data_IF_299253798878
#
_entry.id   IF_299253798878
#
_cell.length_a   1.000
_cell.length_b   1.000
_cell.length_c   1.000
_cell.angle_alpha   90.00
_cell.angle_beta   90.00
_cell.angle_gamma   90.00
#
_symmetry.space_group_name_H-M   'P 1'
#
loop_
_entity.id
_entity.type
_entity.pdbx_description
1 polymer ?
#
# COMPACT_ATOMS: atom_id res chain seq x y z
N UNK A 1 -44.29 -5.57 -23.85
CA UNK A 1 -42.59 -4.57 -24.50
C UNK A 1 -42.11 -3.26 -23.82
N UNK A 2 -42.66 -3.50 -21.99
CA UNK A 2 -42.36 -2.58 -21.27
C UNK A 2 -41.04 -3.41 -19.84
N UNK A 3 -40.80 -4.68 -20.26
CA UNK A 3 -40.20 -5.19 -19.01
C UNK A 3 -38.68 -4.85 -19.11
N UNK A 4 -38.42 -4.98 -20.53
CA UNK A 4 -36.56 -5.15 -20.78
C UNK A 4 -36.10 -3.72 -20.21
N UNK A 5 -36.72 -2.60 -20.49
CA UNK A 5 -36.50 -1.54 -19.71
C UNK A 5 -36.43 -1.18 -18.54
N UNK A 6 -37.69 -1.38 -17.91
CA UNK A 6 -37.22 -1.98 -16.62
C UNK A 6 -36.05 -2.76 -15.69
N UNK A 7 -36.00 -3.69 -16.62
CA UNK A 7 -34.83 -4.88 -15.98
C UNK A 7 -33.63 -3.71 -16.42
N UNK A 8 -33.26 -3.20 -17.26
CA UNK A 8 -32.04 -2.82 -17.58
C UNK A 8 -32.14 -1.31 -16.62
N UNK A 9 -32.91 -0.51 -16.29
CA UNK A 9 -32.77 0.29 -14.94
C UNK A 9 -32.63 -0.22 -13.85
N UNK A 10 -33.50 -1.45 -13.50
CA UNK A 10 -32.95 -2.36 -12.18
C UNK A 10 -31.67 -2.53 -12.11
N UNK A 11 -31.28 -2.92 -12.74
CA UNK A 11 -29.84 -3.59 -13.41
C UNK A 11 -28.58 -2.50 -13.11
N UNK A 12 -28.67 -1.65 -13.88
CA UNK A 12 -27.84 -0.04 -13.55
C UNK A 12 -27.83 0.50 -12.20
N UNK A 13 -29.39 0.79 -11.73
CA UNK A 13 -29.67 1.05 -10.48
C UNK A 13 -28.87 0.15 -8.90
N UNK A 14 -28.51 -1.08 -9.27
CA UNK A 14 -28.41 -2.01 -8.88
C UNK A 14 -27.03 -2.49 -8.75
N UNK A 15 -26.18 -1.75 -9.59
CA UNK A 15 -24.89 -1.72 -9.99
C UNK A 15 -24.54 -0.41 -9.04
N UNK A 16 -24.53 0.44 -9.42
CA UNK A 16 -24.53 2.12 -8.52
C UNK A 16 -24.15 1.46 -7.13
N UNK A 17 -25.65 1.08 -6.77
CA UNK A 17 -25.63 0.94 -5.18
C UNK A 17 -24.34 0.12 -5.09
N UNK A 18 -24.12 -0.97 -5.91
CA UNK A 18 -22.75 -1.72 -5.80
C UNK A 18 -21.73 -1.10 -6.12
N UNK A 19 -21.49 0.22 -6.05
CA UNK A 19 -20.23 0.87 -6.33
C UNK A 19 -19.80 0.90 -8.03
N UNK A 20 -21.19 0.01 -8.44
CA UNK A 20 -20.20 -0.20 -9.89
C UNK A 20 -21.20 0.90 -10.85
N UNK A 21 -20.27 1.53 -11.75
CA UNK A 21 -20.83 2.65 -12.47
C UNK A 21 -20.70 1.73 -14.00
N UNK A 22 -22.04 1.89 -14.38
CA UNK A 22 -22.08 1.23 -15.92
C UNK A 22 -22.57 2.20 -16.73
N UNK A 23 -22.01 2.56 -17.99
CA UNK A 23 -22.70 3.17 -18.46
C UNK A 23 -23.41 3.23 -20.07
N UNK A 24 -24.45 2.48 -19.65
CA UNK A 24 -25.84 2.17 -20.34
C UNK A 24 -25.83 0.93 -20.66
N UNK A 25 -27.58 0.29 -21.45
CA UNK A 25 -27.38 -1.03 -21.06
C UNK A 25 -27.13 -1.57 -22.14
N UNK A 26 -26.05 -1.67 -23.10
CA UNK A 26 -25.33 -2.10 -23.97
C UNK A 26 -24.32 -3.07 -23.00
N UNK A 27 -23.38 -2.27 -22.51
CA UNK A 27 -22.84 -2.61 -21.47
C UNK A 27 -22.78 -3.67 -20.28
N UNK A 28 -24.20 -4.11 -19.72
CA UNK A 28 -24.65 -4.63 -19.12
C UNK A 28 -24.73 -6.02 -20.02
N UNK A 29 -25.63 -6.31 -20.72
CA UNK A 29 -25.46 -7.26 -21.70
C UNK A 29 -24.54 -7.93 -22.70
N UNK A 30 -23.47 -6.76 -22.67
CA UNK A 30 -22.08 -7.22 -23.04
C UNK A 30 -21.61 -7.92 -21.64
N UNK A 31 -22.00 -7.62 -20.54
CA UNK A 31 -21.52 -8.49 -19.49
C UNK A 31 -21.86 -10.52 -19.36
N UNK A 32 -23.07 -10.21 -19.86
CA UNK A 32 -23.39 -11.02 -19.75
C UNK A 32 -22.56 -12.49 -20.63
N UNK A 33 -21.82 -11.85 -21.56
CA UNK A 33 -21.00 -12.75 -23.07
C UNK A 33 -19.72 -12.27 -22.67
N UNK A 34 -19.61 -11.76 -20.92
CA UNK A 34 -18.24 -12.23 -20.74
C UNK A 34 -17.28 -13.59 -20.26
N UNK A 35 -16.37 -14.27 -20.78
CA UNK A 35 -15.87 -15.03 -20.99
C UNK A 35 -14.14 -15.28 -19.99
N UNK A 36 -13.84 -13.95 -20.14
CA UNK A 36 -12.38 -13.83 -19.56
C UNK A 36 -12.68 -12.78 -18.69
N UNK A 37 -11.93 -12.29 -17.59
CA UNK A 37 -11.77 -11.12 -16.98
C UNK A 37 -10.06 -11.09 -16.81
N UNK A 38 -9.59 -9.69 -17.01
CA UNK A 38 -8.07 -9.41 -17.00
C UNK A 38 -8.07 -8.13 -16.41
N UNK A 39 -7.58 -8.56 -14.73
CA UNK A 39 -7.39 -7.83 -13.80
C UNK A 39 -6.20 -7.19 -13.35
N UNK A 40 -5.65 -5.43 -13.70
CA UNK A 40 -4.71 -5.13 -12.81
C UNK A 40 -4.35 -5.06 -11.39
N UNK A 41 -3.15 -5.65 -11.11
CA UNK A 41 -2.83 -5.72 -9.60
C UNK A 41 -2.80 -4.78 -8.55
N UNK A 42 -2.24 -3.71 -9.19
CA UNK A 42 -2.10 -2.92 -8.11
C UNK A 42 -2.71 -1.45 -8.46
N UNK A 43 -3.70 -1.01 -7.33
CA UNK A 43 -4.67 -0.48 -7.22
C UNK A 43 -6.45 -0.52 -7.61
N UNK A 44 -6.57 -2.06 -7.83
CA UNK A 44 -7.61 -3.34 -8.58
C UNK A 44 -7.50 -3.86 -7.67
N UNK A 45 -6.36 -5.07 -7.45
CA UNK A 45 -6.48 -6.27 -6.20
C UNK A 45 -6.22 -5.63 -4.65
N UNK A 46 -5.43 -5.10 -4.85
CA UNK A 46 -4.48 -4.36 -3.63
C UNK A 46 -4.72 -2.96 -3.90
N UNK A 47 -5.18 -2.81 -2.41
CA UNK A 47 -4.84 -0.66 -1.92
C UNK A 47 -4.49 -0.30 -2.50
N UNK A 48 -2.96 -0.72 -3.23
CA UNK A 48 -1.77 0.68 -3.25
C UNK A 48 -1.26 1.14 -2.35
N UNK A 49 -1.81 1.12 -1.30
CA UNK A 49 -1.17 0.95 0.34
C UNK A 49 -0.33 -0.14 0.63
N UNK A 50 0.72 0.01 0.59
CA UNK A 50 1.65 -0.71 1.34
C UNK A 50 1.72 -0.93 2.52
N UNK A 51 1.69 -2.18 3.82
CA UNK A 51 1.85 -2.05 5.19
C UNK A 51 2.88 -3.14 5.51
N UNK A 52 3.76 -2.94 6.46
CA UNK A 52 4.46 -3.47 7.33
C UNK A 52 3.90 -5.23 7.73
N UNK A 53 3.66 -5.63 7.53
CA UNK A 53 2.87 -7.05 8.34
C UNK A 53 3.89 -8.04 9.32
N UNK A 54 5.07 -7.89 9.34
CA UNK A 54 5.90 -8.44 9.92
C UNK A 54 7.64 -7.44 9.77
N UNK A 55 7.89 -7.38 10.82
CA UNK A 55 9.54 -7.35 11.21
C UNK A 55 9.97 -8.38 12.39
N UNK A 56 11.16 -8.44 11.31
CA UNK A 56 11.90 -9.94 11.85
C UNK A 56 13.74 -9.33 12.12
N UNK A 57 14.47 -9.60 13.27
CA UNK A 57 15.75 -9.72 13.12
C UNK A 57 16.58 -10.90 12.41
N UNK A 58 17.33 -10.34 11.84
CA UNK A 58 18.25 -11.78 10.89
C UNK A 58 19.00 -12.25 12.56
N UNK A 59 18.99 -11.94 13.21
CA UNK A 59 19.51 -12.37 14.59
C UNK A 59 18.77 -11.93 15.77
N UNK A 60 18.09 -12.44 16.70
CA UNK A 60 17.34 -12.58 17.87
C UNK A 60 18.53 -11.96 18.97
N UNK A 61 18.46 -10.69 19.45
CA UNK A 61 19.04 -10.33 20.36
C UNK A 61 17.80 -9.30 21.56
N UNK A 62 17.50 -9.67 23.01
CA UNK A 62 16.98 -8.77 23.19
C UNK A 62 16.88 -7.78 23.55
N UNK A 63 16.09 -6.99 23.14
CA UNK A 63 15.63 -5.25 22.90
C UNK A 63 16.37 -4.16 21.81
N UNK A 64 17.28 -5.45 20.80
CA UNK A 64 17.42 -4.92 19.96
C UNK A 64 16.56 -4.96 18.24
N UNK A 65 15.40 -5.31 18.91
CA UNK A 65 14.09 -5.11 17.84
C UNK A 65 13.58 -3.76 17.72
N UNK A 66 13.43 -3.39 18.58
CA UNK A 66 12.70 -1.84 18.94
C UNK A 66 13.98 -0.63 18.57
N UNK A 67 14.92 -1.25 18.60
CA UNK A 67 16.28 0.14 18.48
C UNK A 67 16.60 0.02 17.01
N UNK A 68 16.69 -1.25 16.21
CA UNK A 68 16.73 -1.53 15.24
C UNK A 68 15.46 -0.60 14.22
N UNK A 69 14.15 -0.79 15.01
CA UNK A 69 13.01 -0.18 14.16
C UNK A 69 13.40 1.18 14.19
N UNK A 70 13.41 1.89 15.45
CA UNK A 70 13.88 3.20 16.03
C UNK A 70 14.81 3.84 14.58
N UNK A 71 16.02 3.01 14.35
CA UNK A 71 17.18 3.27 13.37
C UNK A 71 16.38 3.17 11.78
N UNK A 72 15.53 1.92 11.44
CA UNK A 72 14.49 2.38 10.14
C UNK A 72 13.66 3.06 10.00
N UNK A 73 13.16 3.78 10.99
CA UNK A 73 12.07 4.42 11.08
C UNK A 73 13.01 6.13 10.73
N UNK A 74 13.95 6.33 11.51
CA UNK A 74 14.73 7.44 11.55
C UNK A 74 15.35 7.65 10.08
N UNK A 75 15.89 7.06 9.78
CA UNK A 75 16.28 6.59 8.01
C UNK A 75 15.41 6.87 7.05
N UNK A 76 13.82 6.50 7.30
CA UNK A 76 13.08 6.52 6.29
C UNK A 76 12.07 8.01 6.05
N UNK A 77 12.45 8.62 7.21
CA UNK A 77 11.89 10.08 7.57
C UNK A 77 12.12 10.77 6.81
N UNK A 78 13.51 10.70 6.15
CA UNK A 78 13.81 11.59 5.39
C UNK A 78 13.86 11.16 3.95
N UNK A 79 12.75 10.12 3.75
CA UNK A 79 12.68 9.30 2.82
C UNK A 79 10.98 9.74 1.93
N UNK A 80 11.52 9.95 0.47
CA UNK A 80 9.78 10.30 0.26
C UNK A 80 9.40 9.01 -0.44
N UNK A 81 10.15 7.95 -0.79
CA UNK A 81 9.49 6.53 -1.24
C UNK A 81 8.10 6.05 -0.24
N UNK A 82 7.22 5.54 -0.91
CA UNK A 82 5.59 5.23 -0.50
C UNK A 82 5.58 4.01 0.64
N UNK A 83 6.95 3.41 0.42
CA UNK A 83 7.56 2.20 1.62
C UNK A 83 7.54 3.15 2.77
N UNK A 84 8.33 4.35 2.60
CA UNK A 84 8.52 4.85 3.86
C UNK A 84 8.03 5.33 4.73
N UNK A 85 6.89 5.37 4.29
CA UNK A 85 4.96 6.04 5.12
C UNK A 85 4.76 4.88 5.52
N UNK A 86 5.18 3.32 5.30
CA UNK A 86 4.44 2.59 6.02
C UNK A 86 5.03 1.92 6.96
N UNK A 87 6.23 1.90 6.90
CA UNK A 87 7.51 1.84 8.02
C UNK A 87 7.51 3.06 8.85
N UNK A 88 7.08 4.01 8.57
CA UNK A 88 6.91 5.06 9.78
C UNK A 88 5.33 4.35 10.27
N UNK A 89 4.50 4.52 9.62
CA UNK A 89 3.27 3.69 10.81
C UNK A 89 3.55 2.74 11.63
N UNK A 90 3.62 1.46 11.16
CA UNK A 90 4.25 0.76 11.70
C UNK A 90 5.30 0.76 12.99
N UNK A 91 6.41 1.85 13.32
CA UNK A 91 7.52 1.86 14.13
C UNK A 91 6.22 2.86 15.16
N UNK A 92 5.47 3.55 14.50
CA UNK A 92 4.58 4.62 15.60
C UNK A 92 3.77 3.39 16.27
N UNK A 93 3.00 2.37 15.74
CA UNK A 93 2.09 2.00 16.12
C UNK A 93 3.07 0.52 16.74
N UNK A 94 4.23 0.28 16.92
CA UNK A 94 4.65 -0.49 18.04
C UNK A 94 5.50 0.19 18.90
N UNK A 95 5.44 1.38 18.75
CA UNK A 95 5.82 3.06 19.74
C UNK A 95 7.13 3.22 19.68
N UNK A 96 8.03 2.86 19.04
CA UNK A 96 9.16 3.00 18.43
C UNK A 96 9.21 4.63 18.30
N UNK A 97 10.39 4.59 19.09
CA UNK A 97 11.16 6.35 19.13
C UNK A 97 11.69 6.46 17.64
N UNK A 98 11.72 7.34 17.19
CA UNK A 98 12.30 8.05 15.57
C UNK A 98 14.18 8.14 16.23
N UNK A 99 14.84 7.35 15.62
CA UNK A 99 16.23 8.04 15.87
C UNK A 99 16.46 9.18 14.93
N UNK A 100 17.51 10.13 15.79
CA UNK A 100 18.50 11.31 14.77
C UNK A 100 18.90 10.65 13.70
N UNK A 101 19.07 10.91 12.54
CA UNK A 101 19.86 11.01 11.59
C UNK A 101 20.69 11.84 10.75
N UNK A 102 22.17 11.57 10.62
CA UNK A 102 22.65 12.51 9.71
C UNK A 102 22.83 12.08 8.74
N UNK A 103 23.35 12.43 7.71
CA UNK A 103 23.75 12.43 6.22
C UNK A 103 23.37 11.23 5.09
N UNK A 104 22.04 11.68 5.34
CA UNK A 104 20.69 10.88 4.63
C UNK A 104 21.02 11.30 3.26
N UNK A 105 21.24 9.82 2.36
CA UNK A 105 21.34 9.83 1.28
C UNK A 105 20.33 8.95 0.48
N UNK A 106 19.50 9.09 -0.45
CA UNK A 106 18.61 8.51 -1.29
C UNK A 106 19.40 7.88 -2.15
N UNK A 107 19.88 6.80 -2.45
CA UNK A 107 20.47 5.37 -4.04
C UNK A 107 19.28 5.17 -4.90
N UNK A 108 19.02 5.92 -5.82
CA UNK A 108 18.15 5.21 -6.49
C UNK A 108 18.32 4.10 -6.71
N UNK A 109 16.98 3.41 -6.86
CA UNK A 109 17.00 1.95 -7.18
C UNK A 109 17.91 0.98 -6.24
N UNK A 110 18.52 1.34 -5.39
CA UNK A 110 19.24 0.50 -4.41
C UNK A 110 18.75 0.84 -2.74
N UNK A 111 17.85 2.45 -2.70
CA UNK A 111 17.99 2.12 -1.31
C UNK A 111 18.13 3.43 -0.61
N UNK A 112 18.37 3.79 0.34
CA UNK A 112 18.81 4.48 1.47
C UNK A 112 20.06 4.95 2.29
N UNK A 113 20.92 5.63 2.37
CA UNK A 113 22.08 5.34 3.80
C UNK A 113 21.99 6.53 4.46
N UNK A 114 22.22 6.49 6.03
CA UNK A 114 22.29 7.88 6.47
C UNK A 114 23.22 7.14 8.01
N UNK A 115 23.55 8.27 8.88
CA UNK A 115 24.65 8.10 9.89
C UNK A 115 23.51 8.22 11.22
N UNK A 116 23.67 7.08 12.06
CA UNK A 116 23.45 6.66 13.62
C UNK A 116 23.94 6.82 13.91
N UNK A 117 24.26 7.46 15.32
CA UNK A 117 25.59 7.26 16.41
C UNK A 117 26.72 7.55 15.73
N UNK A 118 26.89 8.19 15.02
CA UNK A 118 28.58 8.02 14.13
C UNK A 118 28.68 7.36 13.18
N UNK A 119 28.01 5.52 13.03
CA UNK A 119 27.90 4.83 12.15
C UNK A 119 26.97 4.93 11.10
N UNK A 120 27.86 4.34 9.99
CA UNK A 120 27.13 4.39 8.89
C UNK A 120 26.18 3.00 8.71
N UNK A 121 24.62 3.45 7.85
CA UNK A 121 23.53 2.47 7.86
C UNK A 121 23.32 2.35 6.64
N UNK A 122 22.90 1.72 6.11
CA UNK A 122 22.26 1.24 4.57
C UNK A 122 21.42 -0.05 4.33
#
# INVERSE_FOLDING_TARGET
VISIPITMVASLGTGARAGVLIKGGVHVEALARVSVVALDKTGTLTRGKPEVTDFRLAAPGSGEASQMLSVVAGIERRSQHPLALAILSYAEAQGAAVAEVSDFQSITGAGASARVGGKEMY
#
